data_IF_759868333831
#
_entry.id   IF_759868333831
#
_cell.length_a   1.000
_cell.length_b   1.000
_cell.length_c   1.000
_cell.angle_alpha   90.00
_cell.angle_beta   90.00
_cell.angle_gamma   90.00
#
_symmetry.space_group_name_H-M   'P 1'
#
loop_
_entity.id
_entity.type
_entity.pdbx_description
1 polymer ?
#
# COMPACT_ATOMS: atom_id res chain seq x y z
N UNK A 1 9.13 23.53 -38.36
CA UNK A 1 9.77 23.54 -37.03
C UNK A 1 9.17 22.53 -35.87
N UNK A 2 10.24 21.39 -35.26
CA UNK A 2 9.41 20.49 -34.48
C UNK A 2 9.31 21.03 -33.35
N UNK A 3 8.12 20.99 -32.62
CA UNK A 3 7.69 21.45 -31.19
C UNK A 3 8.10 20.54 -30.51
N UNK A 4 8.98 21.08 -29.81
CA UNK A 4 9.88 20.34 -28.58
C UNK A 4 9.40 19.98 -27.29
N UNK A 5 7.97 18.73 -27.51
CA UNK A 5 7.42 18.51 -26.43
C UNK A 5 8.10 18.35 -25.13
N UNK A 6 8.56 19.13 -23.93
CA UNK A 6 8.96 18.81 -22.65
C UNK A 6 8.30 17.47 -22.15
N UNK A 7 9.08 16.38 -21.72
CA UNK A 7 8.36 15.29 -21.22
C UNK A 7 9.12 15.33 -19.97
N UNK A 8 8.33 16.15 -19.29
CA UNK A 8 8.36 15.84 -17.57
C UNK A 8 8.10 14.92 -17.41
N UNK A 9 9.30 13.97 -16.91
CA UNK A 9 9.63 12.95 -16.51
C UNK A 9 8.76 12.93 -14.75
N UNK A 10 7.41 12.67 -15.13
CA UNK A 10 7.03 13.02 -13.55
C UNK A 10 7.22 11.16 -13.11
N UNK A 11 7.96 11.73 -12.21
CA UNK A 11 8.89 10.48 -11.27
C UNK A 11 7.67 10.17 -10.50
N UNK A 12 6.75 9.73 -10.75
CA UNK A 12 5.66 8.87 -10.09
C UNK A 12 6.40 8.40 -8.65
N UNK A 13 6.31 9.44 -8.10
CA UNK A 13 7.07 8.74 -6.74
C UNK A 13 6.02 8.67 -5.51
N UNK A 14 4.75 8.16 -5.75
CA UNK A 14 3.71 8.29 -4.71
C UNK A 14 4.36 8.12 -3.24
N UNK A 15 4.51 9.25 -2.36
CA UNK A 15 5.26 8.78 -0.86
C UNK A 15 4.19 8.53 -0.36
N UNK A 16 4.29 7.77 0.86
CA UNK A 16 3.27 7.20 1.63
C UNK A 16 2.57 8.66 2.61
N UNK A 17 1.09 8.47 1.94
CA UNK A 17 0.56 9.50 3.07
C UNK A 17 -0.64 9.43 4.10
N UNK A 18 -0.87 10.05 5.15
CA UNK A 18 -1.57 9.70 6.16
C UNK A 18 -2.80 9.50 6.08
N UNK A 19 -3.12 9.75 4.93
CA UNK A 19 -4.42 9.51 4.11
C UNK A 19 -4.79 8.24 4.26
N UNK A 20 -3.50 7.41 3.69
CA UNK A 20 -3.80 5.95 3.61
C UNK A 20 -3.98 5.18 4.83
N UNK A 21 -3.92 5.53 6.12
CA UNK A 21 -4.28 4.72 7.09
C UNK A 21 -5.51 5.50 7.57
N UNK A 22 -5.93 6.54 6.54
CA UNK A 22 -7.50 6.90 7.78
C UNK A 22 -8.22 6.31 7.03
N UNK A 23 -7.94 5.63 5.80
CA UNK A 23 -8.98 5.20 4.32
C UNK A 23 -8.96 3.35 4.87
N UNK A 24 -7.42 2.96 5.48
CA UNK A 24 -7.42 1.52 5.70
C UNK A 24 -6.33 1.48 6.90
N UNK A 25 -6.97 0.93 7.80
CA UNK A 25 -6.54 1.49 9.17
C UNK A 25 -5.53 0.38 9.75
N UNK A 26 -5.41 -1.09 8.95
CA UNK A 26 -4.71 -2.18 8.50
C UNK A 26 -2.91 -1.38 8.41
N UNK A 27 -2.92 -0.21 7.34
CA UNK A 27 -1.61 0.31 6.59
C UNK A 27 -1.24 1.36 7.54
N UNK A 28 -0.24 0.98 7.52
CA UNK A 28 1.09 2.62 8.42
C UNK A 28 1.96 2.21 7.80
N UNK A 29 2.84 3.84 8.21
CA UNK A 29 3.90 4.00 6.92
C UNK A 29 4.95 2.96 7.40
N UNK A 30 5.68 2.49 6.41
CA UNK A 30 6.82 1.12 6.82
C UNK A 30 8.04 2.30 6.78
N UNK A 31 8.80 1.42 7.76
CA UNK A 31 10.34 2.19 8.13
C UNK A 31 11.32 1.61 6.86
N UNK A 32 11.15 0.94 5.97
CA UNK A 32 11.41 0.52 4.50
C UNK A 32 11.76 1.94 3.73
N UNK A 33 10.92 2.66 3.96
CA UNK A 33 10.70 3.91 2.96
C UNK A 33 9.73 4.61 2.96
N UNK A 34 9.31 6.03 2.34
CA UNK A 34 8.35 6.55 1.81
C UNK A 34 7.72 6.17 0.51
N UNK A 35 7.95 5.17 -0.11
CA UNK A 35 7.56 4.51 -1.39
C UNK A 35 6.54 2.98 -0.44
N UNK A 36 6.96 3.03 0.20
CA UNK A 36 6.47 1.50 1.11
C UNK A 36 5.68 1.91 2.02
N UNK A 37 4.33 0.93 2.16
CA UNK A 37 3.02 1.13 3.07
C UNK A 37 3.41 -0.26 4.08
N UNK A 38 3.52 -0.48 5.07
CA UNK A 38 3.16 -1.69 5.87
C UNK A 38 1.65 -2.27 6.27
N UNK A 39 1.65 -3.55 6.11
CA UNK A 39 0.16 -3.83 6.26
C UNK A 39 0.30 -4.81 7.60
N UNK A 40 -0.07 -4.06 8.46
CA UNK A 40 -0.33 -4.91 9.72
C UNK A 40 -0.85 -5.80 10.16
N UNK A 41 -2.34 -6.39 8.82
CA UNK A 41 -2.51 -7.50 8.64
C UNK A 41 -1.73 -8.88 8.27
N UNK A 42 -0.90 -8.58 7.06
CA UNK A 42 -0.17 -8.81 6.48
C UNK A 42 1.34 -9.25 7.22
N UNK A 43 1.76 -8.48 7.88
CA UNK A 43 2.76 -8.01 8.72
C UNK A 43 4.03 -7.93 7.49
N UNK A 44 3.69 -7.15 6.48
CA UNK A 44 4.40 -7.27 4.96
C UNK A 44 4.63 -5.66 4.58
N UNK A 45 5.63 -5.56 3.77
CA UNK A 45 5.78 -3.94 3.33
C UNK A 45 5.33 -4.05 2.04
N UNK A 46 4.59 -3.25 1.68
CA UNK A 46 3.92 -2.86 0.38
C UNK A 46 4.31 -1.88 -0.62
N UNK A 47 5.12 -1.72 -1.56
CA UNK A 47 5.65 -0.99 -2.22
C UNK A 47 4.19 -0.13 -3.19
N UNK A 48 4.07 0.70 -3.00
CA UNK A 48 3.33 1.89 -3.69
C UNK A 48 3.84 2.87 -4.20
N UNK A 49 5.23 2.63 -4.63
CA UNK A 49 5.64 3.49 -5.82
C UNK A 49 4.77 4.18 -7.09
N UNK A 50 3.85 2.96 -7.56
CA UNK A 50 3.17 2.88 -8.98
C UNK A 50 1.80 3.23 -8.85
N UNK A 51 1.04 3.26 -7.97
CA UNK A 51 -0.50 3.59 -7.98
C UNK A 51 -0.90 3.94 -6.68
N UNK A 52 -0.02 4.26 -5.38
CA UNK A 52 -0.01 4.17 -4.29
C UNK A 52 -1.50 3.92 -3.66
N UNK A 53 -2.31 4.16 -3.28
CA UNK A 53 -3.65 3.57 -3.06
C UNK A 53 -4.14 2.27 -4.08
N UNK A 54 -3.91 2.16 -5.40
CA UNK A 54 -4.07 0.95 -6.47
C UNK A 54 -3.37 -0.01 -6.01
N UNK A 55 -2.34 0.03 -5.21
CA UNK A 55 -1.03 -0.81 -4.67
C UNK A 55 -1.72 -1.55 -3.70
N UNK A 56 -1.95 -0.84 -2.94
CA UNK A 56 -3.09 -1.08 -1.50
C UNK A 56 -4.21 -1.99 -1.74
N UNK A 57 -5.38 -1.28 -2.58
CA UNK A 57 -6.06 -2.03 -2.95
C UNK A 57 -6.40 -3.57 -3.57
N UNK A 58 -4.82 -3.43 -4.61
CA UNK A 58 -4.45 -4.68 -4.91
C UNK A 58 -3.78 -5.90 -3.98
N UNK A 59 -3.12 -5.28 -3.36
CA UNK A 59 -2.67 -5.87 -1.99
C UNK A 59 -4.16 -6.39 -0.99
N UNK A 60 -5.20 -5.94 -0.72
CA UNK A 60 -6.31 -6.41 -0.06
C UNK A 60 -6.83 -7.14 -1.33
N UNK A 61 -6.74 -7.74 -2.34
CA UNK A 61 -7.66 -8.48 -3.26
C UNK A 61 -6.36 -9.83 -3.06
N UNK A 62 -5.51 -9.63 -2.98
CA UNK A 62 -4.26 -11.08 -3.06
C UNK A 62 -4.83 -11.80 -1.80
N UNK A 63 -4.69 -12.88 -2.13
CA UNK A 63 -5.22 -14.18 -1.47
C UNK A 63 -4.76 -13.99 0.03
N UNK A 64 -3.45 -13.74 -0.30
CA UNK A 64 -2.25 -13.74 1.12
C UNK A 64 -2.94 -13.08 1.96
N UNK A 65 -3.62 -11.81 1.88
CA UNK A 65 -4.81 -10.90 2.68
C UNK A 65 -5.56 -11.67 3.27
N UNK A 66 -6.56 -11.77 2.47
CA UNK A 66 -7.85 -12.78 2.90
C UNK A 66 -7.34 -13.98 3.94
N UNK A 67 -6.61 -14.43 3.11
CA UNK A 67 -6.44 -15.84 4.59
C UNK A 67 -5.81 -15.48 5.55
N UNK A 68 -5.22 -14.24 5.48
CA UNK A 68 -4.43 -13.59 6.77
C UNK A 68 -5.57 -13.03 7.84
N UNK A 69 -6.21 -12.25 6.89
CA UNK A 69 -7.48 -12.20 7.72
C UNK A 69 -8.56 -12.79 8.67
N UNK A 70 -8.74 -13.70 8.17
CA UNK A 70 -9.43 -15.25 8.23
C UNK A 70 -8.81 -15.42 9.33
N UNK A 71 -7.67 -16.04 9.54
CA UNK A 71 -6.85 -16.65 10.10
C UNK A 71 -6.92 -15.60 11.77
N UNK A 72 -6.59 -14.08 11.49
CA UNK A 72 -6.74 -13.10 12.33
C UNK A 72 -8.21 -13.56 12.91
N UNK A 73 -8.65 -12.83 12.64
CA UNK A 73 -10.53 -12.75 12.96
C UNK A 73 -10.54 -14.34 13.87
N UNK A 74 -10.01 -15.53 13.22
CA UNK A 74 -10.66 -16.80 13.94
C UNK A 74 -10.18 -16.74 15.65
N UNK A 75 -8.47 -16.39 15.48
CA UNK A 75 -7.60 -15.99 16.62
C UNK A 75 -7.89 -15.31 17.61
N UNK A 76 -9.25 -14.12 17.39
CA UNK A 76 -9.75 -13.37 17.99
C UNK A 76 -10.81 -13.55 18.95
N UNK A 77 -11.17 -15.07 19.03
CA UNK A 77 -12.37 -15.30 19.48
C UNK A 77 -11.58 -16.45 20.97
N UNK A 78 -10.53 -16.00 20.93
CA UNK A 78 -9.83 -16.50 22.41
C UNK A 78 -9.66 -16.05 23.75
N UNK A 79 -9.97 -14.95 23.83
CA UNK A 79 -10.03 -13.97 25.11
C UNK A 79 -11.11 -14.35 25.71
#
# INVERSE_FOLDING_TARGET
>A
LTEMSEKKNKKYSTSFNKTYSDEFPFITSSKSGVNYAFCTVCSTDILIKHKGRGDITQHIEREKHRRMTKTLAENKTLV
#
